data_IF_855215544269
#
_entry.id   IF_855215544269
#
_cell.length_a   1.000
_cell.length_b   1.000
_cell.length_c   1.000
_cell.angle_alpha   90.00
_cell.angle_beta   90.00
_cell.angle_gamma   90.00
#
_symmetry.space_group_name_H-M   'P 1'
#
loop_
_entity.id
_entity.type
_entity.pdbx_description
1 polymer ?
#
# COMPACT_ATOMS: atom_id res chain seq x y z
N UNK A 1 -9.55 13.82 -5.37
CA UNK A 1 -9.50 13.58 -4.47
C UNK A 1 -7.83 12.67 -4.38
N UNK A 2 -7.08 13.56 -3.54
CA UNK A 2 -5.94 12.54 -3.17
C UNK A 2 -5.66 11.78 -1.74
N UNK A 3 -5.08 11.08 -1.39
CA UNK A 3 -5.61 10.16 -0.57
C UNK A 3 -3.95 9.85 -0.01
N UNK A 4 -3.73 10.13 1.07
CA UNK A 4 -2.31 10.55 1.77
C UNK A 4 -2.03 9.35 2.77
N UNK A 5 -1.22 8.15 1.99
CA UNK A 5 -1.08 7.07 2.83
C UNK A 5 -0.33 6.99 3.91
N UNK A 6 -0.45 7.18 4.74
CA UNK A 6 0.68 7.24 5.88
C UNK A 6 1.85 6.10 5.62
N UNK A 7 3.00 6.59 4.80
CA UNK A 7 4.49 5.67 4.87
C UNK A 7 4.58 4.80 6.73
N UNK A 8 4.45 3.66 6.60
CA UNK A 8 5.30 2.83 7.47
C UNK A 8 6.13 2.14 6.61
N UNK A 9 7.68 2.53 7.14
CA UNK A 9 9.05 2.36 6.86
C UNK A 9 8.94 1.07 5.89
N UNK A 10 8.54 1.69 4.69
CA UNK A 10 8.65 0.74 3.33
C UNK A 10 9.49 1.44 2.49
N UNK A 11 10.72 0.43 1.98
CA UNK A 11 11.87 1.02 1.23
C UNK A 11 11.31 1.38 -0.10
N UNK A 12 11.84 2.95 -0.61
CA UNK A 12 11.50 3.95 -1.81
C UNK A 12 11.79 2.63 -2.72
N UNK A 13 10.73 1.75 -3.79
CA UNK A 13 11.45 1.45 -4.55
C UNK A 13 10.95 1.72 -5.82
N UNK A 14 11.24 2.48 -6.62
CA UNK A 14 11.45 3.55 -7.91
C UNK A 14 10.95 2.44 -8.79
N UNK A 15 9.56 1.62 -8.81
CA UNK A 15 8.37 1.35 -9.88
C UNK A 15 7.74 1.65 -9.92
N UNK A 16 7.35 2.35 -10.71
CA UNK A 16 6.16 2.73 -11.39
C UNK A 16 4.99 1.89 -11.91
N UNK A 17 4.55 1.35 -10.92
CA UNK A 17 3.24 0.07 -11.24
C UNK A 17 2.61 0.74 -10.29
N UNK A 18 0.81 0.78 -10.54
CA UNK A 18 0.01 1.13 -9.53
C UNK A 18 -0.59 -0.11 -8.74
N UNK A 19 0.20 -0.70 -7.99
CA UNK A 19 0.41 -1.74 -7.30
C UNK A 19 -0.24 -1.44 -6.06
N UNK A 20 -1.77 -1.60 -6.40
CA UNK A 20 -2.67 -1.79 -5.19
C UNK A 20 -2.64 -3.73 -4.98
N UNK A 21 -1.31 -4.29 -4.45
CA UNK A 21 -1.66 -5.59 -3.74
C UNK A 21 -2.17 -5.71 -2.23
N UNK A 22 -3.69 -5.79 -2.55
CA UNK A 22 -4.25 -6.21 -0.82
C UNK A 22 -3.56 -5.19 0.05
N UNK A 23 -4.10 -3.53 -0.09
CA UNK A 23 -4.04 -2.54 0.83
C UNK A 23 -5.12 -2.51 0.77
N UNK A 24 -6.10 -2.84 1.76
CA UNK A 24 -7.43 -2.28 1.81
C UNK A 24 -7.38 -0.95 1.76
N UNK A 25 -8.36 -0.06 1.16
CA UNK A 25 -8.36 1.01 0.66
C UNK A 25 -8.92 1.82 1.93
N UNK A 26 -8.31 1.56 3.58
CA UNK A 26 -8.13 2.48 4.39
C UNK A 26 -8.34 3.32 4.05
N UNK A 27 -8.89 4.77 3.86
CA UNK A 27 -8.88 6.29 3.94
C UNK A 27 -8.28 6.34 5.66
N UNK A 28 -6.64 6.37 5.59
CA UNK A 28 -6.15 6.81 6.79
C UNK A 28 -6.18 8.46 7.19
N UNK A 29 -6.15 8.72 5.99
CA UNK A 29 -6.06 10.61 5.80
C UNK A 29 -6.74 10.60 4.61
N UNK A 30 -7.56 11.92 4.72
CA UNK A 30 -8.17 12.93 3.62
C UNK A 30 -7.74 14.28 3.46
N UNK A 31 -7.58 14.55 2.61
CA UNK A 31 -7.71 15.96 2.28
C UNK A 31 -9.06 16.58 1.46
N UNK A 32 -9.23 17.98 1.47
CA UNK A 32 -10.86 18.28 2.04
C UNK A 32 -10.74 18.92 0.35
N UNK A 33 -9.36 19.39 -0.17
CA UNK A 33 -9.14 19.87 -1.35
C UNK A 33 -7.49 20.19 -1.26
N UNK A 34 -7.36 21.13 -2.17
CA UNK A 34 -6.13 21.70 -2.55
C UNK A 34 -5.75 23.43 -3.08
N UNK A 35 -5.28 24.62 -2.65
CA UNK A 35 -5.08 25.99 -3.06
C UNK A 35 -3.78 26.07 -4.00
N UNK A 36 -3.68 27.01 -4.77
CA UNK A 36 -2.84 27.71 -5.40
C UNK A 36 -2.37 28.98 -4.90
N UNK A 37 -1.18 29.17 -4.57
CA UNK A 37 -1.04 30.06 -3.99
C UNK A 37 -1.33 30.79 -5.08
N UNK A 38 -1.49 32.62 -5.25
CA UNK A 38 -0.66 33.42 -6.19
C UNK A 38 0.85 33.46 -7.14
N UNK A 39 0.63 33.41 -7.98
CA UNK A 39 1.99 32.62 -9.02
C UNK A 39 3.00 34.06 -9.11
N UNK A 40 3.91 34.10 -8.49
CA UNK A 40 5.13 35.36 -8.69
C UNK A 40 5.07 36.34 -7.40
N UNK A 41 4.28 35.47 -6.52
CA UNK A 41 4.04 36.63 -5.09
C UNK A 41 5.08 35.73 -4.02
N UNK A 42 5.74 36.07 -3.37
CA UNK A 42 6.66 35.66 -2.34
C UNK A 42 6.11 36.41 -1.41
N UNK A 43 5.22 37.38 -1.30
CA UNK A 43 4.10 37.58 0.91
C UNK A 43 3.15 36.50 0.33
N UNK A 44 2.69 35.97 -0.59
CA UNK A 44 1.28 35.18 -1.01
C UNK A 44 1.97 34.31 -0.05
N UNK A 45 3.22 33.60 -0.64
CA UNK A 45 3.71 32.34 -0.68
C UNK A 45 4.50 32.09 0.87
N UNK A 46 4.88 33.39 1.56
CA UNK A 46 5.23 33.37 2.75
C UNK A 46 4.34 33.63 3.62
N UNK A 47 2.55 34.10 3.26
CA UNK A 47 1.78 33.57 4.57
C UNK A 47 1.41 32.52 4.15
N UNK A 48 1.64 31.67 2.99
CA UNK A 48 1.03 30.48 3.33
C UNK A 48 1.97 29.66 4.33
N UNK A 49 3.04 29.35 3.31
CA UNK A 49 4.31 28.51 4.61
C UNK A 49 4.41 29.36 5.91
N UNK A 50 4.18 30.05 6.48
CA UNK A 50 3.37 30.50 7.99
C UNK A 50 2.63 29.60 8.29
N UNK A 51 1.54 28.98 7.75
CA UNK A 51 0.43 28.51 8.34
C UNK A 51 0.64 26.73 8.27
N UNK A 52 1.20 26.49 7.04
CA UNK A 52 1.73 25.25 6.99
C UNK A 52 2.74 25.19 5.74
N UNK A 53 3.12 23.44 5.75
CA UNK A 53 4.25 23.25 4.78
C UNK A 53 3.14 23.26 3.13
N UNK A 54 4.47 23.98 2.19
CA UNK A 54 3.99 24.41 1.27
C UNK A 54 4.13 23.26 -0.13
N UNK A 55 4.03 22.79 -1.17
CA UNK A 55 4.77 22.33 -2.07
C UNK A 55 4.98 23.57 -3.25
N UNK A 56 6.02 23.12 -3.55
CA UNK A 56 6.57 24.15 -4.39
C UNK A 56 7.46 23.42 -5.54
N UNK A 57 7.70 24.14 -7.10
CA UNK A 57 8.42 24.01 -7.98
C UNK A 57 9.77 25.06 -8.01
N UNK A 58 10.64 24.44 -8.43
CA UNK A 58 12.08 25.43 -8.65
C UNK A 58 12.80 24.58 -9.95
N UNK A 59 14.05 25.55 -10.05
CA UNK A 59 15.03 24.76 -10.87
C UNK A 59 16.17 24.42 -10.47
N UNK A 60 16.35 23.04 -10.33
CA UNK A 60 17.32 22.36 -9.72
C UNK A 60 18.56 22.19 -10.59
N UNK A 61 18.32 21.75 -11.54
CA UNK A 61 19.70 21.27 -12.36
C UNK A 61 20.77 22.04 -12.67
N UNK A 62 20.91 23.56 -12.16
CA UNK A 62 22.12 24.10 -12.00
C UNK A 62 23.51 22.97 -11.18
N UNK A 63 24.41 23.57 -11.47
CA UNK A 63 25.43 23.03 -10.60
C UNK A 63 25.81 23.59 -9.65
N UNK A 64 25.12 25.16 -9.30
CA UNK A 64 25.57 25.77 -7.96
C UNK A 64 24.18 24.99 -7.32
N UNK A 65 22.93 24.15 -7.55
CA UNK A 65 21.84 23.73 -7.06
C UNK A 65 22.48 22.40 -6.38
N UNK A 66 22.87 21.69 -7.30
CA UNK A 66 23.66 20.03 -7.63
C UNK A 66 24.54 19.73 -5.72
N UNK A 67 25.55 20.86 -6.14
CA UNK A 67 26.65 20.79 -5.42
C UNK A 67 26.63 21.50 -3.93
N UNK A 68 25.32 22.29 -3.67
CA UNK A 68 24.78 23.13 -2.32
C UNK A 68 25.32 22.16 -1.10
N UNK A 69 25.92 22.23 0.05
CA UNK A 69 26.14 21.81 1.06
C UNK A 69 26.16 22.75 2.19
N UNK A 70 25.83 23.73 2.67
CA UNK A 70 25.13 24.72 3.63
C UNK A 70 25.49 25.99 3.33
N UNK A 71 24.57 27.09 4.09
CA UNK A 71 24.51 28.11 3.68
C UNK A 71 23.06 29.08 3.34
N UNK A 72 23.08 29.86 3.24
CA UNK A 72 21.91 30.87 2.36
C UNK A 72 22.50 30.28 0.73
N UNK A 73 21.34 29.70 0.10
CA UNK A 73 21.98 29.71 -1.39
C UNK A 73 21.84 30.98 -2.08
N UNK A 74 22.80 31.80 -2.44
CA UNK A 74 22.75 32.64 -3.74
C UNK A 74 23.27 32.05 -4.97
N UNK A 75 23.56 30.84 -5.01
CA UNK A 75 23.91 30.70 -6.36
C UNK A 75 23.09 31.05 -7.73
N UNK A 76 23.39 30.52 -8.58
CA UNK A 76 22.68 31.46 -9.84
C UNK A 76 21.70 30.01 -10.22
N UNK A 77 21.00 30.01 -10.46
CA UNK A 77 19.56 29.48 -11.12
C UNK A 77 18.46 29.99 -11.60
N UNK A 78 17.77 29.49 -13.36
CA UNK A 78 17.12 29.91 -13.95
C UNK A 78 15.69 30.11 -12.89
N UNK A 79 14.14 29.95 -14.39
CA UNK A 79 13.19 29.70 -13.96
C UNK A 79 12.53 28.83 -14.92
N UNK A 80 13.35 27.78 -15.11
CA UNK A 80 12.98 26.40 -16.16
C UNK A 80 12.25 25.24 -14.95
N UNK A 81 11.31 25.43 -14.33
CA UNK A 81 10.56 24.61 -13.37
C UNK A 81 10.99 23.01 -13.62
N UNK A 82 11.55 22.58 -13.04
CA UNK A 82 12.38 20.89 -13.31
C UNK A 82 12.06 19.97 -12.20
N UNK A 83 11.96 20.60 -10.81
CA UNK A 83 12.04 19.87 -9.60
C UNK A 83 11.28 20.25 -8.48
N UNK A 84 9.73 19.39 -7.95
CA UNK A 84 9.26 19.72 -7.01
C UNK A 84 10.25 19.35 -5.59
N UNK A 85 9.66 20.71 -4.76
CA UNK A 85 10.30 20.32 -3.34
C UNK A 85 9.49 20.82 -2.44
N UNK A 86 9.30 21.35 -0.84
CA UNK A 86 8.69 21.31 -0.01
C UNK A 86 9.02 22.42 0.51
N UNK A 87 8.23 24.26 0.47
CA UNK A 87 8.61 24.79 1.94
C UNK A 87 7.91 24.93 3.19
N UNK A 88 8.87 24.74 3.87
CA UNK A 88 8.71 24.71 5.46
C UNK A 88 8.67 25.42 6.15
N UNK A 89 9.47 26.55 5.94
CA UNK A 89 9.57 27.85 6.74
C UNK A 89 10.43 28.92 6.17
N UNK A 90 10.39 30.34 6.66
CA UNK A 90 11.70 30.68 6.37
C UNK A 90 12.42 31.64 7.10
N UNK A 91 13.11 32.64 7.52
CA UNK A 91 14.12 33.31 8.27
C UNK A 91 14.85 34.34 7.50
N UNK A 92 15.59 34.75 8.27
CA UNK A 92 16.56 36.01 7.51
C UNK A 92 17.43 35.63 8.85
N UNK A 93 19.41 35.65 8.11
CA UNK A 93 20.40 35.42 8.95
C UNK A 93 21.28 36.53 8.36
N UNK A 94 22.30 37.12 9.17
CA UNK A 94 22.74 38.21 8.64
C UNK A 94 22.35 39.71 7.67
N UNK A 95 21.11 39.87 7.66
CA UNK A 95 20.44 40.71 7.06
C UNK A 95 19.64 39.84 5.75
N UNK A 96 20.14 39.14 5.16
CA UNK A 96 20.05 38.05 4.41
C UNK A 96 18.20 37.14 4.73
N UNK A 97 17.46 37.17 3.99
CA UNK A 97 16.06 36.13 4.18
C UNK A 97 16.41 35.45 3.28
N UNK A 98 15.49 34.25 3.82
CA UNK A 98 15.62 32.65 3.17
C UNK A 98 14.35 31.95 3.69
N UNK A 99 13.84 31.41 2.65
CA UNK A 99 13.48 30.27 2.90
C UNK A 99 14.15 28.68 3.14
N UNK A 100 13.34 28.05 4.17
CA UNK A 100 14.16 26.43 4.29
C UNK A 100 12.94 25.93 3.63
N UNK A 101 13.98 25.14 2.65
CA UNK A 101 13.39 24.17 2.34
C UNK A 101 13.21 22.71 2.00
N UNK A 102 12.91 21.75 2.02
CA UNK A 102 12.80 20.03 2.23
C UNK A 102 13.37 19.68 0.95
N UNK A 103 14.18 18.81 0.43
CA UNK A 103 14.37 18.31 -0.55
C UNK A 103 14.27 16.76 -0.53
N UNK A 104 14.38 15.97 -1.62
CA UNK A 104 14.21 14.31 -1.58
C UNK A 104 15.24 14.15 -1.89
N UNK A 105 16.75 14.54 -1.66
CA UNK A 105 17.45 13.56 -2.31
C UNK A 105 18.40 12.79 -1.44
N UNK A 106 17.61 12.95 -0.19
CA UNK A 106 18.49 12.00 0.93
C UNK A 106 19.35 13.27 2.37
N UNK A 107 19.83 12.23 3.22
CA UNK A 107 20.23 13.57 3.94
C UNK A 107 21.07 14.02 4.13
N UNK A 108 21.99 13.40 3.32
CA UNK A 108 23.55 13.34 3.23
C UNK A 108 23.74 14.92 2.29
N UNK A 109 22.77 15.44 1.24
CA UNK A 109 23.03 16.42 0.61
C UNK A 109 21.93 17.50 1.16
N UNK A 110 23.13 18.76 1.35
CA UNK A 110 22.67 20.16 1.99
C UNK A 110 22.89 20.06 2.89
N UNK A 111 22.02 20.97 3.79
CA UNK A 111 21.75 20.96 5.47
C UNK A 111 20.85 19.86 5.78
N UNK A 112 21.01 18.54 6.47
CA UNK A 112 20.48 17.58 6.20
C UNK A 112 18.96 17.17 5.45
N UNK A 113 19.70 17.50 3.84
CA UNK A 113 18.29 16.89 3.25
C UNK A 113 17.89 18.28 2.98
N UNK A 114 17.71 19.85 3.72
CA UNK A 114 17.40 20.74 3.38
C UNK A 114 18.32 21.71 2.59
N UNK A 115 17.68 23.13 2.20
CA UNK A 115 18.19 24.03 1.40
C UNK A 115 17.76 25.01 2.30
N UNK A 116 18.52 26.46 2.59
CA UNK A 116 18.32 27.42 2.78
C UNK A 116 18.10 28.30 1.51
N UNK A 117 17.00 29.01 0.85
CA UNK A 117 17.09 29.98 -0.24
C UNK A 117 17.12 31.17 -0.32
N UNK A 118 17.84 31.73 -0.28
CA UNK A 118 17.47 33.42 -0.51
C UNK A 118 16.20 34.13 -1.04
N UNK A 119 15.60 34.93 -0.30
CA UNK A 119 14.16 34.84 -0.33
C UNK A 119 14.22 36.87 -0.72
N UNK A 120 13.33 37.12 -1.31
CA UNK A 120 12.94 38.68 -1.61
C UNK A 120 14.38 39.15 -2.46
N UNK A 121 14.75 38.48 -3.67
CA UNK A 121 15.52 39.12 -4.30
C UNK A 121 15.23 40.09 -5.06
N UNK A 122 15.40 41.19 -4.72
CA UNK A 122 15.01 42.19 -6.10
C UNK A 122 14.67 42.50 -7.27
N UNK A 123 15.20 41.50 -8.14
CA UNK A 123 15.53 41.66 -9.55
C UNK A 123 14.48 40.29 -9.92
N UNK A 124 13.66 39.90 -9.10
CA UNK A 124 12.85 38.84 -9.78
C UNK A 124 11.66 38.91 -9.33
N UNK A 125 10.34 38.57 -9.33
CA UNK A 125 8.89 38.33 -8.57
C UNK A 125 8.79 36.75 -8.49
N UNK A 126 9.80 36.04 -9.60
CA UNK A 126 9.31 34.70 -9.16
C UNK A 126 10.41 33.88 -8.43
N UNK A 127 10.73 34.86 -7.71
CA UNK A 127 11.54 34.22 -6.52
C UNK A 127 12.89 33.33 -7.01
N UNK A 128 13.49 33.48 -5.89
CA UNK A 128 14.64 32.68 -6.36
C UNK A 128 15.03 31.19 -7.02
N UNK A 129 15.40 31.16 -8.15
CA UNK A 129 14.90 29.38 -8.77
C UNK A 129 13.61 28.98 -9.26
N UNK A 130 12.79 30.20 -9.30
CA UNK A 130 11.51 30.49 -9.54
C UNK A 130 10.66 29.43 -8.97
N UNK A 131 10.90 29.76 -7.06
CA UNK A 131 9.80 29.32 -6.05
C UNK A 131 8.81 29.69 -5.96
N UNK A 132 8.39 31.16 -6.19
CA UNK A 132 7.31 31.40 -5.97
C UNK A 132 6.30 31.49 -6.99
N UNK A 133 6.68 30.86 -8.53
CA UNK A 133 5.57 30.23 -9.33
C UNK A 133 4.95 29.22 -9.32
N UNK A 134 4.84 28.41 -9.04
CA UNK A 134 3.96 27.35 -8.87
C UNK A 134 4.24 26.52 -7.63
N UNK A 135 3.54 27.28 -6.42
CA UNK A 135 2.99 26.56 -5.08
C UNK A 135 1.46 26.61 -4.78
N UNK A 136 1.63 25.74 -4.52
CA UNK A 136 0.03 25.05 -3.85
C UNK A 136 0.40 23.84 -2.28
N UNK A 137 -1.17 24.11 -1.31
CA UNK A 137 -0.91 23.01 -0.28
C UNK A 137 -2.33 22.58 -0.16
N UNK A 138 -2.11 21.30 0.64
CA UNK A 138 -3.58 20.54 0.90
C UNK A 138 -4.53 21.20 1.98
N UNK A 139 -6.35 21.49 1.40
CA UNK A 139 -6.64 22.27 1.96
C UNK A 139 -7.64 21.06 2.94
N UNK A 140 -7.66 21.20 4.84
CA UNK A 140 -8.57 20.58 5.66
C UNK A 140 -8.80 21.26 6.70
N UNK A 141 -10.79 21.03 6.50
CA UNK A 141 -11.39 21.74 7.00
C UNK A 141 -11.79 20.88 8.26
N UNK A 142 -11.27 19.54 8.18
CA UNK A 142 -11.65 18.47 9.31
C UNK A 142 -11.03 17.85 10.33
N UNK A 143 -10.78 17.24 11.56
CA UNK A 143 -10.25 16.39 11.53
C UNK A 143 -9.83 15.39 10.87
N UNK A 144 -8.79 14.98 11.38
CA UNK A 144 -7.93 13.53 10.99
C UNK A 144 -8.17 12.22 11.38
N UNK A 145 -8.57 11.11 11.97
CA UNK A 145 -9.20 10.65 10.53
C UNK A 145 -10.57 11.27 10.65
N UNK A 146 -11.74 11.64 9.35
CA UNK A 146 -12.80 11.82 9.52
C UNK A 146 -13.95 11.62 10.57
N UNK A 147 -14.39 12.26 10.99
CA UNK A 147 -15.61 11.68 12.42
C UNK A 147 -17.10 12.00 11.53
N UNK A 148 -17.81 11.10 11.67
CA UNK A 148 -17.54 9.98 11.81
C UNK A 148 -16.48 9.37 10.91
N UNK A 149 -15.64 8.27 11.33
CA UNK A 149 -14.95 7.29 10.54
C UNK A 149 -15.37 7.02 8.95
N UNK A 150 -14.92 7.07 8.24
CA UNK A 150 -14.88 6.17 7.21
C UNK A 150 -15.88 4.79 7.70
N UNK A 151 -17.04 4.72 6.97
CA UNK A 151 -18.02 3.40 7.64
C UNK A 151 -16.86 2.53 6.83
N UNK A 152 -17.23 1.69 7.44
CA UNK A 152 -16.43 0.46 7.04
C UNK A 152 -16.72 -0.11 4.98
N UNK A 153 -16.34 -0.22 4.56
CA UNK A 153 -17.03 -0.41 3.32
C UNK A 153 -18.10 -1.39 3.46
N UNK A 154 -19.13 -1.03 2.87
CA UNK A 154 -20.26 -1.85 2.77
C UNK A 154 -19.85 -3.09 2.01
N UNK A 155 -19.77 -4.55 2.78
CA UNK A 155 -19.27 -5.51 2.40
C UNK A 155 -19.43 -5.88 1.12
N UNK A 156 -19.03 -5.48 -0.11
CA UNK A 156 -19.28 -5.77 -1.34
C UNK A 156 -18.92 -7.32 -1.26
N UNK A 157 -19.99 -8.31 -1.11
CA UNK A 157 -19.82 -9.48 -1.24
C UNK A 157 -19.00 -9.74 -1.96
N UNK A 158 -17.60 -10.04 -2.15
CA UNK A 158 -16.72 -10.29 -3.06
C UNK A 158 -17.41 -11.11 -4.11
N UNK A 159 -17.07 -11.45 -5.54
CA UNK A 159 -17.84 -12.39 -6.31
C UNK A 159 -17.40 -13.97 -5.38
N UNK A 160 -17.94 -15.03 -5.13
CA UNK A 160 -18.15 -15.98 -4.43
C UNK A 160 -16.25 -16.40 -5.04
N UNK A 161 -15.57 -16.33 -3.71
CA UNK A 161 -14.24 -16.99 -4.51
C UNK A 161 -14.85 -18.34 -5.39
N UNK A 162 -13.99 -18.38 -6.37
CA UNK A 162 -14.06 -19.97 -7.10
C UNK A 162 -14.15 -21.10 -6.15
N UNK A 163 -15.00 -22.18 -6.16
CA UNK A 163 -14.98 -22.77 -5.69
C UNK A 163 -13.49 -23.58 -5.39
N UNK A 164 -13.08 -23.78 -4.31
CA UNK A 164 -11.50 -24.53 -3.95
C UNK A 164 -11.77 -26.31 -4.37
N UNK A 165 -11.69 -26.33 -5.73
CA UNK A 165 -11.84 -27.78 -6.18
C UNK A 165 -10.09 -28.14 -5.66
N UNK A 166 -10.45 -29.52 -5.06
CA UNK A 166 -9.48 -30.30 -4.11
C UNK A 166 -9.04 -31.15 -5.29
N UNK A 167 -9.79 -31.51 -5.93
CA UNK A 167 -9.42 -32.82 -7.27
C UNK A 167 -10.59 -32.39 -8.55
N UNK A 168 -11.15 -34.07 -9.02
CA UNK A 168 -11.81 -33.93 -10.54
C UNK A 168 -13.24 -34.89 -9.45
N UNK A 169 -13.16 -35.03 -8.04
CA UNK A 169 -14.06 -35.62 -7.46
C UNK A 169 -14.39 -34.64 -5.96
N UNK A 170 -13.83 -34.04 -5.86
CA UNK A 170 -14.14 -33.49 -4.36
C UNK A 170 -13.98 -31.81 -4.46
N UNK A 171 -14.88 -31.51 -4.11
CA UNK A 171 -14.75 -29.85 -3.83
C UNK A 171 -14.89 -29.21 -1.82
N UNK A 172 -14.37 -27.74 -1.75
CA UNK A 172 -14.77 -27.36 -0.93
C UNK A 172 -15.51 -25.86 -1.25
N UNK A 173 -16.27 -25.12 -0.17
CA UNK A 173 -17.07 -24.24 -0.25
C UNK A 173 -15.73 -22.97 -0.27
N UNK A 174 -16.31 -22.05 -1.04
CA UNK A 174 -15.34 -20.97 -1.35
C UNK A 174 -14.56 -20.43 0.33
N UNK A 175 -13.45 -19.96 0.21
CA UNK A 175 -12.80 -19.65 1.45
C UNK A 175 -12.47 -20.66 2.41
N UNK A 176 -12.33 -22.15 1.73
CA UNK A 176 -11.90 -23.10 2.61
C UNK A 176 -10.43 -23.74 2.09
N UNK A 177 -9.83 -24.21 3.12
CA UNK A 177 -8.76 -25.47 2.45
C UNK A 177 -9.11 -26.68 2.51
N UNK A 178 -8.72 -26.94 1.01
CA UNK A 178 -8.65 -28.75 0.96
C UNK A 178 -7.73 -29.39 1.48
N UNK A 179 -7.98 -30.30 2.54
CA UNK A 179 -7.17 -31.00 3.43
C UNK A 179 -7.38 -32.39 3.09
N UNK A 180 -6.59 -33.42 2.95
CA UNK A 180 -6.30 -34.96 2.85
C UNK A 180 -6.72 -35.43 4.24
N UNK A 181 -8.08 -36.14 3.44
CA UNK A 181 -7.93 -37.14 4.96
C UNK A 181 -7.75 -38.16 4.99
N UNK A 182 -7.47 -39.02 3.54
CA UNK A 182 -7.12 -40.61 3.39
C UNK A 182 -5.83 -40.64 2.53
N UNK A 183 -4.76 -40.51 2.36
CA UNK A 183 -3.39 -40.53 1.85
C UNK A 183 -2.99 -41.89 1.99
N UNK A 184 -2.58 -41.99 0.67
CA UNK A 184 -1.89 -43.14 -0.06
C UNK A 184 -0.93 -43.08 -0.96
N UNK A 185 0.82 -42.94 -0.78
CA UNK A 185 1.54 -42.75 -1.57
C UNK A 185 1.56 -41.22 -1.41
N UNK A 186 1.56 -40.57 -2.75
CA UNK A 186 1.43 -38.95 -3.43
C UNK A 186 -0.44 -38.77 -3.76
N UNK A 187 -1.19 -39.75 -3.20
CA UNK A 187 -2.17 -39.62 -3.92
C UNK A 187 -3.43 -39.16 -2.70
N UNK A 188 -4.20 -38.35 -2.61
CA UNK A 188 -5.44 -38.25 -1.75
C UNK A 188 -6.87 -38.68 -2.26
N UNK A 189 -7.23 -39.77 -1.39
CA UNK A 189 -8.58 -40.51 -1.48
C UNK A 189 -9.77 -40.27 -0.81
N UNK A 190 -9.44 -38.71 -0.32
CA UNK A 190 -10.99 -38.60 0.52
C UNK A 190 -10.58 -36.99 0.89
N UNK A 191 -11.31 -36.02 0.66
CA UNK A 191 -10.80 -35.11 0.90
C UNK A 191 -11.68 -34.16 1.98
N UNK A 192 -11.00 -33.27 2.96
CA UNK A 192 -11.92 -32.51 4.17
C UNK A 192 -11.85 -30.70 3.88
N UNK A 193 -12.97 -30.12 4.24
CA UNK A 193 -12.78 -28.70 3.78
C UNK A 193 -12.34 -28.20 6.01
N UNK A 194 -11.75 -27.45 5.66
CA UNK A 194 -10.99 -26.64 6.98
C UNK A 194 -11.62 -25.20 6.50
N UNK A 195 -12.28 -24.97 7.15
CA UNK A 195 -13.28 -23.08 7.34
C UNK A 195 -12.61 -22.15 7.13
N UNK A 196 -10.89 -22.01 6.46
CA UNK A 196 -10.48 -21.41 6.69
C UNK A 196 -9.68 -21.12 5.46
N UNK A 197 -8.80 -20.01 5.12
CA UNK A 197 -8.09 -20.00 3.55
C UNK A 197 -6.74 -20.00 4.29
N UNK A 198 -6.07 -20.85 3.52
CA UNK A 198 -4.27 -21.13 3.31
C UNK A 198 -4.51 -22.31 4.87
N UNK A 199 -5.31 -23.06 5.65
CA UNK A 199 -5.28 -23.43 6.69
C UNK A 199 -3.94 -24.48 6.70
N UNK A 200 -3.17 -24.88 7.98
CA UNK A 200 -2.67 -26.27 7.87
C UNK A 200 -3.58 -27.26 8.10
N UNK A 201 -3.30 -28.22 7.22
CA UNK A 201 -3.74 -29.64 7.56
C UNK A 201 -3.06 -30.43 8.67
N UNK A 202 -3.45 -30.98 9.72
CA UNK A 202 -3.09 -31.38 11.19
C UNK A 202 -2.84 -33.29 10.48
N UNK A 203 -1.94 -33.94 10.96
CA UNK A 203 -1.60 -35.19 10.75
C UNK A 203 -3.06 -36.27 11.47
N UNK A 204 -3.82 -35.63 12.04
CA UNK A 204 -4.91 -35.93 12.91
C UNK A 204 -6.19 -36.56 11.80
N UNK A 205 -5.75 -36.18 10.64
CA UNK A 205 -6.72 -36.39 9.33
C UNK A 205 -7.81 -35.46 9.79
N UNK A 206 -8.16 -34.83 10.75
CA UNK A 206 -9.49 -34.31 11.46
C UNK A 206 -9.17 -33.01 11.37
N UNK A 207 -8.24 -31.96 12.28
CA UNK A 207 -8.00 -30.84 12.80
C UNK A 207 -7.66 -30.28 11.91
N UNK A 208 -7.43 -28.89 11.62
CA UNK A 208 -6.43 -27.72 10.74
C UNK A 208 -6.35 -26.54 11.44
N UNK A 209 -5.74 -25.81 11.50
CA UNK A 209 -4.58 -24.63 12.00
C UNK A 209 -4.54 -23.85 11.36
N UNK A 210 -4.94 -22.28 12.00
CA UNK A 210 -4.81 -21.39 10.67
C UNK A 210 -3.41 -20.84 10.70
N UNK A 211 -3.14 -19.95 9.45
CA UNK A 211 -1.60 -19.83 8.96
C UNK A 211 -0.90 -19.24 9.63
N UNK A 212 -1.65 -18.49 10.83
CA UNK A 212 -0.74 -17.79 11.68
C UNK A 212 -0.21 -18.78 12.72
N UNK A 213 -1.03 -19.71 13.50
CA UNK A 213 -0.58 -20.86 14.01
C UNK A 213 -0.76 -21.85 13.85
N UNK A 214 0.70 -22.30 12.74
CA UNK A 214 0.97 -23.51 11.91
C UNK A 214 0.84 -25.09 12.38
N UNK A 215 1.75 -24.62 13.35
CA UNK A 215 1.84 -26.05 14.48
C UNK A 215 0.59 -26.41 15.00
N UNK A 216 0.11 -27.86 14.66
CA UNK A 216 -0.55 -28.52 14.80
C UNK A 216 -0.27 -29.25 16.67
N UNK A 217 -0.94 -28.88 17.86
CA UNK A 217 -0.58 -29.71 18.73
C UNK A 217 -1.60 -30.45 18.98
N UNK A 218 -1.62 -31.83 18.83
CA UNK A 218 -2.64 -33.08 18.92
C UNK A 218 -3.16 -33.31 19.88
N UNK A 219 -2.30 -33.04 21.28
CA UNK A 219 -2.17 -33.61 22.39
C UNK A 219 -2.95 -32.72 23.25
N UNK A 220 -2.78 -31.36 22.62
CA UNK A 220 -3.71 -30.50 23.61
C UNK A 220 -4.86 -29.67 22.42
N UNK A 221 -4.79 -30.17 21.79
CA UNK A 221 -6.10 -29.93 20.40
C UNK A 221 -5.87 -28.57 19.75
N UNK A 222 -4.48 -28.03 20.16
CA UNK A 222 -4.14 -26.35 19.87
C UNK A 222 -3.62 -26.24 18.76
N UNK A 223 -3.43 -25.03 17.92
CA UNK A 223 -2.57 -24.55 16.89
C UNK A 223 -2.04 -23.25 17.80
N UNK A 224 -0.09 -23.87 17.39
CA UNK A 224 0.63 -22.48 18.09
C UNK A 224 1.49 -21.64 16.96
N UNK A 225 2.13 -20.82 17.43
CA UNK A 225 2.52 -19.86 16.10
C UNK A 225 3.99 -20.79 15.93
N UNK A 226 4.55 -21.46 17.37
CA UNK A 226 5.98 -22.70 16.93
C UNK A 226 6.20 -23.43 18.11
N UNK A 227 6.88 -24.56 17.91
CA UNK A 227 6.91 -25.42 18.70
C UNK A 227 6.87 -25.18 20.17
N UNK A 228 7.50 -24.08 20.68
CA UNK A 228 7.54 -23.86 22.41
C UNK A 228 6.63 -22.77 22.57
N UNK A 229 5.80 -22.57 21.84
CA UNK A 229 4.79 -21.31 22.44
C UNK A 229 3.67 -21.77 23.50
N UNK A 230 3.65 -21.33 24.81
CA UNK A 230 2.97 -21.56 25.32
C UNK A 230 1.64 -20.86 25.34
N UNK A 231 1.20 -19.87 24.27
CA UNK A 231 -0.16 -19.21 23.70
C UNK A 231 -0.67 -20.25 22.40
N UNK A 232 -2.03 -21.04 22.66
CA UNK A 232 -1.62 -21.60 21.55
C UNK A 232 -3.54 -21.68 21.48
N UNK A 233 -3.86 -21.29 20.17
CA UNK A 233 -5.54 -21.27 19.42
C UNK A 233 -6.29 -22.30 19.46
N UNK A 234 -7.44 -23.34 19.68
CA UNK A 234 -8.27 -23.89 19.34
C UNK A 234 -8.05 -24.47 18.26
N UNK A 235 -7.51 -25.49 17.87
CA UNK A 235 -7.61 -26.34 16.44
C UNK A 235 -8.99 -26.74 16.02
N UNK A 236 -9.20 -25.89 14.63
CA UNK A 236 -10.52 -26.23 13.93
C UNK A 236 -10.96 -27.78 12.82
N UNK A 237 -11.96 -28.29 13.69
CA UNK A 237 -12.23 -29.07 12.76
C UNK A 237 -12.50 -29.34 11.05
N UNK A 238 -12.08 -29.87 10.19
CA UNK A 238 -12.78 -30.42 9.04
C UNK A 238 -14.10 -30.54 9.06
N UNK A 239 -15.10 -30.36 7.76
CA UNK A 239 -15.64 -30.45 7.64
C UNK A 239 -15.35 -31.47 5.99
N UNK A 240 -16.52 -33.24 5.74
CA UNK A 240 -16.46 -33.24 4.55
C UNK A 240 -16.23 -32.57 3.08
N UNK A 241 -15.53 -33.27 2.33
CA UNK A 241 -15.59 -32.52 1.36
C UNK A 241 -17.07 -32.43 0.36
N UNK A 242 -17.63 -32.06 -0.38
CA UNK A 242 -18.71 -31.97 -1.42
C UNK A 242 -18.28 -33.04 -2.80
N UNK A 243 -19.13 -34.04 -3.01
CA UNK A 243 -18.83 -34.86 -4.23
C UNK A 243 -19.43 -34.35 -5.22
N UNK A 244 -18.51 -33.54 -6.61
CA UNK A 244 -18.69 -33.33 -7.57
C UNK A 244 -19.35 -34.29 -8.55
N UNK A 245 -20.56 -34.31 -8.25
CA UNK A 245 -21.45 -35.67 -9.10
C UNK A 245 -21.77 -35.76 -10.78
N UNK A 246 -21.07 -33.79 -11.09
CA UNK A 246 -21.49 -33.82 -12.82
C UNK A 246 -20.08 -34.53 -13.35
N UNK A 247 -19.20 -35.07 -12.78
CA UNK A 247 -17.79 -35.70 -13.22
C UNK A 247 -17.85 -37.15 -13.13
N UNK A 248 -19.13 -37.69 -12.56
CA UNK A 248 -19.10 -39.40 -12.39
C UNK A 248 -19.83 -39.71 -13.34
N UNK A 249 -20.88 -38.69 -14.37
CA UNK A 249 -21.67 -39.61 -15.73
C UNK A 249 -20.79 -39.58 -17.02
N UNK A 250 -18.95 -39.44 -17.02
CA UNK A 250 -18.03 -39.26 -18.16
C UNK A 250 -17.47 -40.68 -18.04
N UNK A 251 -17.95 -41.86 -17.40
CA UNK A 251 -17.34 -43.25 -17.42
C UNK A 251 -18.35 -43.88 -17.85
N UNK A 252 -19.18 -44.14 -18.29
CA UNK A 252 -20.20 -45.60 -19.41
C UNK A 252 -21.25 -45.00 -20.18
N UNK A 253 -20.19 -45.24 -21.62
CA UNK A 253 -20.99 -45.85 -22.79
C UNK A 253 -20.33 -46.09 -23.87
N UNK A 254 -19.35 -46.47 -24.52
CA UNK A 254 -18.83 -47.17 -25.80
C UNK A 254 -20.54 -47.54 -26.19
N UNK A 255 -21.18 -47.05 -26.84
CA UNK A 255 -22.31 -46.82 -27.74
C UNK A 255 -21.91 -46.61 -28.90
N UNK A 256 -21.33 -47.79 -29.80
CA UNK A 256 -21.04 -47.85 -31.27
C UNK A 256 -22.17 -46.98 -32.66
N UNK A 257 -21.26 -46.35 -33.25
CA UNK A 257 -22.06 -45.81 -34.32
C UNK A 257 -22.20 -46.81 -35.19
N UNK A 258 -23.73 -46.92 -35.08
CA UNK A 258 -24.08 -47.53 -36.66
C UNK A 258 -24.30 -46.69 -37.85
N UNK A 259 -23.70 -46.79 -38.77
CA UNK A 259 -23.82 -46.45 -40.11
C UNK A 259 -25.12 -45.55 -40.56
N UNK A 260 -25.15 -45.12 -41.55
CA UNK A 260 -26.44 -43.92 -42.06
C UNK A 260 -27.61 -44.61 -42.89
N UNK A 261 -27.56 -43.60 -43.56
CA UNK A 261 -29.18 -43.89 -44.66
C UNK A 261 -30.26 -43.23 -43.43
N UNK A 262 -31.21 -42.48 -44.03
CA UNK A 262 -31.48 -42.21 -45.11
C UNK A 262 -32.01 -40.26 -44.38
#
# INVERSE_FOLDING_TARGET
MAVLIPKKITPTRLLIACVTPNRKNARVVTIDGYEDVPQNDEKSLRKAVAYQPVSVAIEAGGRHFQLYQSGVFTGSCGTQLDHGVVAVGYGTENGVDYWIVRNSWGPAWGENGYIRMERNVASTETGKCGIAMEASYPTKNGANPPNPGPSPPSPVNPPPPPSSECDDYYSCPPGSTCCCIYQYGDYCFGWGCCPLESATCCDDHYSCCPHDYPVCDLEAGTCRMGKNNPFGVKALTRAPARINQSRQLGGKRRAGKILGIF
#
